data_IF_733431019211
#
_entry.id   IF_733431019211
#
_cell.length_a   1.000
_cell.length_b   1.000
_cell.length_c   1.000
_cell.angle_alpha   90.00
_cell.angle_beta   90.00
_cell.angle_gamma   90.00
#
_symmetry.space_group_name_H-M   'P 1'
#
loop_
_entity.id
_entity.type
_entity.pdbx_description
1 polymer ?
#
# COMPACT_ATOMS: atom_id res chain seq x y z
N UNK A 1 1.87 14.60 -74.53
CA UNK A 1 1.33 13.55 -73.70
C UNK A 1 1.72 14.55 -72.12
N UNK A 2 1.36 15.30 -70.93
CA UNK A 2 1.57 16.01 -69.82
C UNK A 2 2.08 15.18 -69.03
N UNK A 3 2.85 15.33 -67.96
CA UNK A 3 3.14 14.38 -66.53
C UNK A 3 1.98 15.39 -65.78
N UNK A 4 1.65 14.50 -64.94
CA UNK A 4 0.49 14.74 -63.43
C UNK A 4 1.17 14.96 -62.84
N UNK A 5 1.32 16.07 -62.14
CA UNK A 5 1.93 16.74 -60.66
C UNK A 5 1.04 16.26 -59.43
N UNK A 6 1.43 15.37 -58.45
CA UNK A 6 1.17 15.33 -57.15
C UNK A 6 1.54 16.27 -56.52
N UNK A 7 0.42 17.07 -56.39
CA UNK A 7 0.17 17.93 -55.05
C UNK A 7 0.33 17.48 -53.47
N UNK A 8 1.43 17.42 -53.17
CA UNK A 8 1.29 17.32 -51.35
C UNK A 8 1.07 18.76 -50.91
N UNK A 9 -0.47 18.18 -50.56
CA UNK A 9 -1.35 19.27 -49.58
C UNK A 9 -0.35 18.52 -47.77
N UNK A 10 -0.12 19.51 -47.38
CA UNK A 10 0.14 19.50 -46.23
C UNK A 10 -1.09 19.98 -45.51
N UNK A 11 -1.74 18.85 -45.07
CA UNK A 11 -2.60 18.99 -44.25
C UNK A 11 -2.19 18.90 -42.50
N UNK A 12 -2.17 20.72 -42.09
CA UNK A 12 -1.86 20.92 -40.84
C UNK A 12 -2.50 20.11 -39.91
N UNK A 13 -2.67 18.99 -39.79
CA UNK A 13 -3.09 18.65 -38.24
C UNK A 13 -3.34 19.64 -36.91
N UNK A 14 -4.29 20.55 -36.32
CA UNK A 14 -4.21 21.21 -35.48
C UNK A 14 -4.25 20.64 -34.45
N UNK A 15 -3.39 20.02 -33.87
CA UNK A 15 -2.99 19.88 -32.27
C UNK A 15 -4.22 20.35 -31.87
N UNK A 16 -5.20 20.18 -31.23
CA UNK A 16 -5.75 21.03 -29.99
C UNK A 16 -5.01 20.16 -28.69
N UNK A 17 -4.57 21.36 -28.04
CA UNK A 17 -3.64 21.51 -27.15
C UNK A 17 -4.90 20.90 -26.14
N UNK A 18 -5.24 19.31 -26.16
CA UNK A 18 -5.85 18.74 -24.67
C UNK A 18 -4.62 19.13 -23.41
N UNK A 19 -4.88 19.99 -22.73
CA UNK A 19 -3.32 20.05 -21.80
C UNK A 19 -3.47 18.57 -20.94
N UNK A 20 -2.12 18.01 -20.91
CA UNK A 20 -1.63 16.80 -20.42
C UNK A 20 -1.76 17.46 -18.48
N UNK A 21 -2.15 16.73 -17.90
CA UNK A 21 -2.16 16.75 -16.71
C UNK A 21 -1.02 17.04 -16.39
N UNK A 22 -0.14 18.04 -15.93
CA UNK A 22 1.04 17.83 -15.44
C UNK A 22 1.33 16.49 -14.49
N UNK A 23 1.82 15.47 -14.83
CA UNK A 23 2.49 14.13 -13.60
C UNK A 23 3.09 14.18 -12.84
N UNK A 24 2.12 14.41 -11.22
CA UNK A 24 3.32 15.03 -9.89
C UNK A 24 4.62 14.64 -10.08
N UNK A 25 5.39 15.10 -9.87
CA UNK A 25 6.71 14.91 -9.71
C UNK A 25 7.03 15.65 -8.51
N UNK A 26 8.02 14.93 -7.85
CA UNK A 26 8.67 15.02 -6.71
C UNK A 26 10.19 15.91 -6.97
N UNK A 27 10.25 17.23 -6.48
CA UNK A 27 11.21 18.37 -6.56
C UNK A 27 12.79 17.94 -5.78
N UNK A 28 13.51 18.71 -6.58
CA UNK A 28 14.99 18.89 -5.78
C UNK A 28 14.58 18.87 -4.16
N UNK A 29 13.85 20.24 -3.54
CA UNK A 29 13.30 20.29 -2.38
C UNK A 29 12.43 19.33 -1.86
N UNK A 30 11.71 18.45 -2.36
CA UNK A 30 11.47 17.54 -1.44
C UNK A 30 11.73 16.65 -1.15
N UNK A 31 12.82 16.10 -2.27
CA UNK A 31 13.75 14.99 -2.18
C UNK A 31 14.66 15.35 -0.93
N UNK A 32 15.34 16.71 -0.53
CA UNK A 32 16.23 17.58 0.92
C UNK A 32 15.14 17.04 1.50
N UNK A 33 14.21 17.71 1.95
CA UNK A 33 12.68 17.16 3.08
C UNK A 33 13.01 15.35 3.34
N UNK A 34 12.28 14.92 2.55
CA UNK A 34 12.49 13.83 2.80
C UNK A 34 13.99 12.92 3.11
N UNK A 35 14.96 13.30 2.40
CA UNK A 35 16.14 13.27 3.62
C UNK A 35 16.38 13.45 5.05
N UNK A 36 15.66 14.69 5.09
CA UNK A 36 16.10 15.53 6.42
C UNK A 36 15.06 14.10 7.62
N UNK A 37 13.88 14.13 6.86
CA UNK A 37 12.97 13.33 7.69
C UNK A 37 13.43 11.67 7.89
N UNK A 38 14.55 11.39 6.80
CA UNK A 38 14.61 10.29 7.07
C UNK A 38 15.73 10.14 8.28
N UNK A 39 16.95 11.39 8.54
CA UNK A 39 17.81 11.38 9.60
C UNK A 39 17.02 11.56 11.36
N UNK A 40 15.58 12.46 11.29
CA UNK A 40 14.98 12.09 12.48
C UNK A 40 14.01 10.81 12.42
N UNK A 41 14.15 10.07 11.96
CA UNK A 41 13.29 8.57 12.64
C UNK A 41 14.12 7.81 13.25
N UNK A 42 15.33 7.99 13.33
CA UNK A 42 16.29 7.59 14.69
C UNK A 42 16.16 8.09 15.97
N UNK A 43 15.62 9.54 16.02
CA UNK A 43 15.16 9.75 17.26
C UNK A 43 13.79 9.11 17.71
N UNK A 44 13.50 8.69 17.33
CA UNK A 44 12.16 7.93 17.88
C UNK A 44 12.61 6.93 18.79
N UNK A 45 13.51 6.44 18.03
CA UNK A 45 14.38 5.24 18.68
C UNK A 45 15.07 5.12 20.30
N UNK A 46 15.67 6.38 20.40
CA UNK A 46 15.55 7.19 21.20
C UNK A 46 14.78 7.12 22.49
N UNK A 47 14.09 7.81 22.36
CA UNK A 47 12.62 7.91 23.35
C UNK A 47 11.99 6.43 23.34
N UNK A 48 12.34 5.54 22.37
CA UNK A 48 11.89 4.40 22.97
C UNK A 48 12.46 3.52 23.67
N UNK A 49 13.53 4.12 23.30
CA UNK A 49 14.85 3.28 24.53
C UNK A 49 14.59 3.64 26.20
N UNK A 50 14.32 5.09 25.68
CA UNK A 50 13.91 5.71 27.52
C UNK A 50 12.84 5.47 28.01
N UNK A 51 11.89 4.92 26.93
CA UNK A 51 10.58 4.47 27.82
C UNK A 51 9.59 5.69 27.40
N UNK A 52 10.31 6.82 26.78
CA UNK A 52 9.46 8.06 26.50
C UNK A 52 8.41 7.71 25.22
N UNK A 53 7.31 6.93 25.22
CA UNK A 53 6.61 6.83 24.45
C UNK A 53 5.67 7.43 23.37
N UNK A 54 5.09 8.17 24.32
CA UNK A 54 4.50 9.75 24.17
C UNK A 54 4.99 10.30 23.20
N UNK A 55 6.56 10.49 23.88
CA UNK A 55 7.21 11.14 22.79
C UNK A 55 7.94 10.70 21.55
N UNK A 56 7.91 9.38 21.11
CA UNK A 56 8.58 8.51 20.59
C UNK A 56 7.24 8.79 19.56
N UNK A 57 5.95 8.57 19.82
CA UNK A 57 4.90 8.41 19.09
C UNK A 57 4.69 10.08 18.36
N UNK A 58 4.99 11.02 18.75
CA UNK A 58 4.72 12.49 18.27
C UNK A 58 5.52 12.57 17.50
N UNK A 59 6.75 12.17 17.66
CA UNK A 59 7.53 11.96 16.49
C UNK A 59 7.14 11.21 15.37
N UNK A 60 6.90 10.18 15.35
CA UNK A 60 6.25 8.66 14.36
C UNK A 60 5.50 9.66 13.60
N UNK A 61 4.34 10.31 14.21
CA UNK A 61 3.40 10.86 13.59
C UNK A 61 3.18 12.16 12.86
N UNK A 62 4.17 12.84 13.58
CA UNK A 62 4.60 14.14 12.45
C UNK A 62 5.48 13.82 11.12
N UNK A 63 6.16 12.85 11.39
CA UNK A 63 7.22 12.45 10.24
C UNK A 63 6.02 12.04 9.64
N UNK A 64 4.77 11.09 9.59
CA UNK A 64 3.99 10.55 8.87
C UNK A 64 3.12 11.84 8.24
N UNK A 65 2.92 12.90 8.76
CA UNK A 65 2.24 14.14 8.44
C UNK A 65 2.94 14.97 7.70
N UNK A 66 4.09 15.04 7.62
CA UNK A 66 5.02 15.95 6.51
C UNK A 66 5.17 14.58 5.03
N UNK A 67 5.61 13.28 5.30
CA UNK A 67 4.98 12.59 4.04
C UNK A 67 4.18 13.00 3.55
N UNK A 68 2.93 12.66 3.83
CA UNK A 68 1.76 12.74 3.34
C UNK A 68 1.24 14.87 2.98
N UNK A 69 1.92 15.67 3.42
CA UNK A 69 2.16 16.87 2.72
C UNK A 69 2.68 16.96 1.96
N UNK A 70 3.84 16.26 1.41
CA UNK A 70 5.15 15.75 0.38
C UNK A 70 4.17 15.29 -0.51
N UNK A 71 3.58 14.40 -0.28
CA UNK A 71 2.93 13.32 -1.47
C UNK A 71 1.92 14.14 -1.82
N UNK A 72 0.96 14.90 -1.23
CA UNK A 72 -0.01 15.95 -1.65
C UNK A 72 0.65 17.18 -2.35
N UNK A 73 1.39 17.58 -2.34
CA UNK A 73 2.60 19.00 -2.67
C UNK A 73 2.98 18.04 -4.05
N UNK A 74 3.72 17.10 -4.17
CA UNK A 74 4.28 16.73 -5.47
C UNK A 74 2.83 15.80 -6.26
N UNK A 75 1.73 15.71 -5.60
CA UNK A 75 0.58 15.10 -6.24
C UNK A 75 1.56 13.73 -6.97
N UNK A 76 1.79 12.86 -5.48
CA UNK A 76 2.16 11.35 -5.53
C UNK A 76 1.53 10.93 -4.83
N UNK A 77 1.53 9.22 -4.57
CA UNK A 77 1.36 8.69 -3.60
C UNK A 77 2.44 8.46 -2.51
N UNK A 78 2.08 8.28 -1.25
CA UNK A 78 2.92 8.30 -0.28
C UNK A 78 3.73 6.74 -0.26
N UNK A 79 3.31 5.72 -1.18
CA UNK A 79 4.20 4.92 -1.66
C UNK A 79 4.94 4.88 -2.68
N UNK A 80 5.68 6.19 -3.22
CA UNK A 80 6.78 6.68 -3.95
C UNK A 80 7.89 6.21 -4.11
N UNK A 81 8.64 5.48 -5.04
CA UNK A 81 10.00 4.84 -4.92
C UNK A 81 11.10 6.06 -3.81
N UNK A 82 10.55 7.65 -3.89
CA UNK A 82 11.03 8.56 -3.21
C UNK A 82 11.31 8.04 -1.75
N UNK A 83 10.06 7.52 -0.92
CA UNK A 83 9.66 7.63 0.23
C UNK A 83 10.01 6.48 0.65
N UNK A 84 10.72 5.23 -0.15
CA UNK A 84 10.82 3.98 0.38
C UNK A 84 11.75 3.65 1.61
N UNK A 85 12.74 4.50 1.43
CA UNK A 85 14.00 5.02 2.72
C UNK A 85 13.68 4.72 3.70
N UNK A 86 12.71 6.31 3.68
CA UNK A 86 11.84 7.04 5.07
C UNK A 86 10.77 5.98 5.45
N UNK A 87 9.61 5.33 4.63
CA UNK A 87 8.88 4.63 5.04
C UNK A 87 9.06 3.34 5.51
N UNK A 88 10.88 2.65 5.08
CA UNK A 88 10.84 1.50 5.41
C UNK A 88 11.72 1.77 7.19
N UNK A 89 12.58 2.59 7.45
CA UNK A 89 12.17 3.12 8.65
C UNK A 89 11.65 3.27 9.57
N UNK A 90 10.51 4.21 9.25
CA UNK A 90 9.31 4.34 9.94
C UNK A 90 8.57 3.65 10.36
N UNK A 91 8.25 2.78 9.73
CA UNK A 91 8.22 1.48 9.83
C UNK A 91 8.56 0.18 10.94
N UNK A 92 9.53 0.30 10.68
CA UNK A 92 10.41 -0.12 11.78
C UNK A 92 10.86 0.53 13.74
N UNK A 93 10.54 1.97 13.18
CA UNK A 93 10.21 2.33 14.85
C UNK A 93 8.85 2.15 15.30
N UNK A 94 7.58 2.61 14.40
CA UNK A 94 6.38 1.86 14.77
C UNK A 94 5.99 0.49 15.29
N UNK A 95 7.14 -0.58 14.88
CA UNK A 95 6.88 -1.98 15.50
C UNK A 95 7.84 -1.73 16.46
N UNK A 96 8.70 -0.95 16.64
CA UNK A 96 9.47 -0.60 17.95
C UNK A 96 8.62 -0.20 19.61
N UNK A 97 7.95 0.60 18.59
CA UNK A 97 7.46 1.64 19.74
C UNK A 97 6.20 0.35 20.09
N UNK A 98 5.39 -0.16 19.05
CA UNK A 98 4.14 -1.50 19.90
C UNK A 98 4.81 -2.17 20.55
N UNK A 99 6.04 -2.70 20.47
CA UNK A 99 6.26 -4.17 20.96
C UNK A 99 6.77 -3.58 22.27
N UNK A 100 7.21 -2.16 22.71
CA UNK A 100 7.60 -1.55 23.67
C UNK A 100 6.79 -1.10 24.78
N UNK A 101 5.22 -0.51 23.77
CA UNK A 101 4.18 -0.41 24.83
C UNK A 101 3.25 -1.45 24.91
N UNK A 102 3.90 -2.94 24.35
CA UNK A 102 2.97 -4.21 24.73
C UNK A 102 1.66 -4.13 23.94
N UNK A 103 1.37 -2.67 22.94
CA UNK A 103 0.41 -2.74 22.04
C UNK A 103 0.52 -3.16 21.02
N UNK A 104 1.54 -3.79 20.22
CA UNK A 104 2.08 -4.63 19.26
C UNK A 104 1.39 -5.99 19.09
N UNK A 105 1.22 -6.85 20.82
CA UNK A 105 0.65 -8.04 21.31
C UNK A 105 -1.24 -7.54 21.17
N UNK A 106 -1.34 -7.26 20.08
CA UNK A 106 -3.09 -7.86 19.90
C UNK A 106 -3.17 -9.44 19.56
N UNK A 107 -3.94 -9.82 20.48
CA UNK A 107 -3.71 -11.31 20.79
C UNK A 107 -3.65 -11.82 19.96
N UNK A 108 -2.13 -13.02 19.72
CA UNK A 108 -2.44 -13.58 18.58
C UNK A 108 -3.18 -14.07 17.33
N UNK A 109 -3.20 -13.43 16.75
CA UNK A 109 -4.14 -13.77 15.13
C UNK A 109 -4.25 -15.34 14.76
N UNK A 110 -5.09 -15.79 14.61
CA UNK A 110 -4.93 -17.04 13.88
C UNK A 110 -5.40 -17.45 13.07
N UNK A 111 -4.39 -17.77 11.68
CA UNK A 111 -5.44 -17.81 10.34
C UNK A 111 -6.21 -18.71 10.19
N UNK A 112 -6.39 -19.74 10.70
CA UNK A 112 -7.33 -21.03 10.37
C UNK A 112 -8.59 -20.39 11.13
N UNK A 113 -8.64 -19.71 12.52
CA UNK A 113 -9.66 -19.41 13.49
C UNK A 113 -10.32 -18.26 13.09
N UNK A 114 -9.11 -17.00 12.77
CA UNK A 114 -10.09 -15.76 12.65
C UNK A 114 -9.96 -15.13 10.89
N UNK A 115 -9.04 -15.47 10.35
CA UNK A 115 -8.85 -14.75 8.64
C UNK A 115 -9.51 -16.01 7.74
N UNK A 116 -9.41 -16.87 8.04
CA UNK A 116 -9.96 -17.96 7.18
C UNK A 116 -11.24 -18.10 6.86
N UNK A 117 -12.10 -18.15 7.83
CA UNK A 117 -13.49 -17.80 8.12
C UNK A 117 -14.07 -16.40 6.89
N UNK A 118 -13.31 -15.48 7.26
CA UNK A 118 -13.60 -13.82 6.58
C UNK A 118 -13.31 -14.36 4.96
N UNK A 119 -12.03 -15.09 4.29
CA UNK A 119 -11.79 -15.39 3.52
C UNK A 119 -12.20 -16.29 2.48
N UNK A 120 -13.23 -17.13 3.00
CA UNK A 120 -13.84 -18.15 2.90
C UNK A 120 -15.01 -17.44 2.00
N UNK A 121 -15.60 -16.52 3.02
CA UNK A 121 -17.04 -16.02 3.09
C UNK A 121 -16.78 -15.14 1.66
N UNK A 122 -15.91 -14.20 1.85
CA UNK A 122 -15.84 -13.29 1.11
C UNK A 122 -15.34 -12.83 -0.07
N UNK A 123 -14.31 -13.41 -0.03
CA UNK A 123 -13.33 -13.74 -1.46
C UNK A 123 -12.68 -15.07 -1.81
N UNK A 124 -13.25 -16.69 -1.21
CA UNK A 124 -13.14 -17.82 -2.56
C UNK A 124 -13.89 -17.77 -3.27
N UNK A 125 -15.44 -17.71 -3.60
CA UNK A 125 -16.48 -17.61 -4.47
C UNK A 125 -15.36 -16.59 -5.93
N UNK A 126 -14.13 -15.75 -5.47
CA UNK A 126 -14.02 -15.29 -7.15
C UNK A 126 -12.64 -15.15 -7.58
N UNK A 127 -11.97 -16.17 -6.02
CA UNK A 127 -10.09 -16.37 -5.96
C UNK A 127 -10.10 -17.54 -5.50
N UNK A 128 -11.41 -18.72 -5.90
CA UNK A 128 -11.05 -19.86 -5.35
C UNK A 128 -10.61 -20.74 -6.85
N UNK A 129 -10.92 -22.41 -6.81
CA UNK A 129 -10.62 -23.35 -7.39
C UNK A 129 -11.40 -22.75 -9.19
N UNK A 130 -12.68 -23.06 -8.93
CA UNK A 130 -13.04 -23.02 -10.02
C UNK A 130 -13.58 -21.83 -10.83
N UNK A 131 -12.90 -20.39 -10.37
CA UNK A 131 -12.75 -18.99 -10.57
C UNK A 131 -11.82 -18.22 -9.90
N UNK A 132 -10.27 -18.18 -10.19
CA UNK A 132 -9.10 -17.33 -9.91
C UNK A 132 -9.17 -16.68 -10.66
N UNK A 133 -10.06 -15.20 -10.91
CA UNK A 133 -9.79 -14.25 -11.17
C UNK A 133 -8.60 -13.56 -10.94
N UNK A 134 -7.91 -13.05 -12.03
CA UNK A 134 -6.49 -12.08 -12.13
C UNK A 134 -5.37 -13.37 -11.43
N UNK A 135 -5.67 -14.57 -11.66
CA UNK A 135 -4.80 -16.22 -10.99
C UNK A 135 -4.55 -15.92 -10.25
N UNK A 136 -5.48 -15.49 -8.87
CA UNK A 136 -5.19 -14.96 -7.50
C UNK A 136 -5.92 -16.60 -6.66
N UNK A 137 -5.55 -17.11 -6.34
CA UNK A 137 -6.16 -18.42 -5.63
C UNK A 137 -5.89 -18.09 -3.76
N UNK A 138 -6.84 -18.08 -3.45
CA UNK A 138 -6.82 -17.40 -1.56
C UNK A 138 -7.65 -18.65 -0.34
N UNK A 139 -7.92 -20.33 -1.66
CA UNK A 139 -8.44 -21.60 -1.04
C UNK A 139 -7.28 -22.21 -0.84
N UNK A 140 -5.95 -21.68 -1.28
CA UNK A 140 -5.17 -23.03 -1.00
C UNK A 140 -3.52 -21.90 -0.50
N UNK A 141 -2.71 -22.44 0.35
CA UNK A 141 -1.71 -21.81 1.25
C UNK A 141 -0.68 -21.41 -0.10
N UNK A 142 -0.65 -22.78 -1.23
CA UNK A 142 0.26 -22.58 -2.58
C UNK A 142 -0.24 -20.81 -2.79
N UNK A 143 -1.34 -20.89 -3.58
CA UNK A 143 -2.08 -19.71 -3.58
C UNK A 143 -2.08 -18.14 -3.09
N UNK A 144 -1.80 -18.39 -1.99
CA UNK A 144 -1.49 -17.11 -1.05
C UNK A 144 -0.05 -17.06 -1.35
N UNK A 145 0.94 -18.27 -0.96
CA UNK A 145 2.22 -17.73 -1.06
C UNK A 145 2.72 -16.92 -2.95
N UNK A 146 2.05 -18.14 -3.65
CA UNK A 146 2.59 -17.47 -5.12
C UNK A 146 2.03 -15.73 -5.37
N UNK A 147 0.57 -15.62 -4.83
CA UNK A 147 -0.08 -13.90 -5.22
C UNK A 147 -0.95 -14.71 -6.63
N UNK A 148 -1.07 -13.42 -7.06
CA UNK A 148 -2.13 -13.44 -8.59
C UNK A 148 -1.23 -12.43 -9.50
N UNK A 149 -1.83 -12.39 -10.40
CA UNK A 149 -1.32 -11.62 -11.79
C UNK A 149 -0.46 -10.15 -11.35
N UNK A 150 -1.02 -9.30 -10.30
CA UNK A 150 -0.61 -8.10 -9.66
C UNK A 150 0.70 -8.50 -8.92
N UNK A 151 1.48 -9.51 -8.38
CA UNK A 151 2.42 -9.80 -8.18
C UNK A 151 1.93 -10.51 -6.23
N UNK A 152 2.67 -10.22 -5.47
CA UNK A 152 2.72 -10.75 -4.21
C UNK A 152 1.81 -10.10 -3.37
N UNK A 153 0.82 -11.32 -2.74
CA UNK A 153 -0.68 -10.30 -1.85
C UNK A 153 -0.01 -9.84 -0.56
N UNK A 154 1.03 -10.42 -0.45
CA UNK A 154 1.32 -10.10 1.31
C UNK A 154 2.65 -9.82 1.36
N UNK A 155 2.72 -8.96 2.32
CA UNK A 155 4.32 -8.08 2.73
C UNK A 155 4.36 -8.24 4.31
N UNK A 156 4.41 -10.09 4.67
CA UNK A 156 4.56 -10.37 6.13
C UNK A 156 5.22 -9.30 6.74
N UNK A 157 4.71 -8.54 8.04
CA UNK A 157 5.20 -7.46 9.28
C UNK A 157 4.48 -5.99 8.74
N UNK A 158 3.93 -5.99 7.62
CA UNK A 158 3.68 -4.57 7.29
C UNK A 158 2.37 -4.77 6.39
N UNK A 159 0.78 -4.73 6.80
CA UNK A 159 -0.26 -4.63 6.11
C UNK A 159 -0.41 -3.98 5.70
N UNK A 160 0.21 -2.31 5.59
CA UNK A 160 0.04 -1.28 4.74
C UNK A 160 0.94 -1.66 3.36
N UNK A 161 1.38 -2.00 3.40
CA UNK A 161 2.71 -2.44 2.00
C UNK A 161 1.77 -3.44 1.24
N UNK A 162 1.00 -4.56 1.74
CA UNK A 162 0.01 -5.24 1.22
C UNK A 162 -0.64 -5.05 0.79
N UNK A 163 -0.51 -5.78 -0.59
CA UNK A 163 -1.72 -5.73 -1.89
C UNK A 163 -2.96 -6.16 -1.48
N UNK A 164 -3.16 -6.95 -0.59
CA UNK A 164 -4.49 -7.29 -0.16
C UNK A 164 -5.45 -6.19 0.61
N UNK A 165 -4.36 -5.43 1.42
CA UNK A 165 -4.43 -4.14 2.24
C UNK A 165 -5.16 -2.96 1.17
N UNK A 166 -4.52 -2.81 0.48
CA UNK A 166 -4.36 -1.83 -1.06
C UNK A 166 -5.87 -2.04 -1.85
N UNK A 167 -6.21 -2.59 -1.72
CA UNK A 167 -7.24 -3.44 -3.07
C UNK A 167 -8.62 -3.79 -1.76
N UNK A 168 -8.60 -3.84 -0.49
CA UNK A 168 -9.77 -3.46 0.46
C UNK A 168 -10.36 -2.33 0.45
N UNK A 169 -9.29 -1.22 0.91
CA UNK A 169 -9.74 -0.10 1.19
C UNK A 169 -9.40 0.91 0.00
N UNK A 170 -9.48 0.70 -1.43
CA UNK A 170 -9.46 1.15 -2.94
C UNK A 170 -11.07 2.08 -2.99
N UNK A 171 -11.07 3.10 -3.66
CA UNK A 171 -12.46 3.62 -3.83
C UNK A 171 -12.69 2.15 -5.18
N UNK A 172 -14.44 2.53 -5.08
CA UNK A 172 -15.39 1.33 -5.59
C UNK A 172 -14.57 1.47 -7.14
N UNK A 173 -14.66 2.67 -7.48
CA UNK A 173 -14.46 3.07 -9.12
C UNK A 173 -12.63 2.66 -9.46
N UNK A 174 -12.24 2.04 -8.54
CA UNK A 174 -10.43 1.80 -8.46
C UNK A 174 -10.08 0.78 -8.17
N UNK A 175 -11.45 -0.45 -8.19
CA UNK A 175 -10.95 -1.69 -8.02
C UNK A 175 -10.69 -2.49 -6.32
N UNK A 176 -11.55 -1.96 -5.91
CA UNK A 176 -12.49 -2.39 -4.58
C UNK A 176 -12.26 -3.71 -4.30
N UNK A 177 -12.07 -4.15 -3.47
CA UNK A 177 -12.61 -5.70 -3.51
C UNK A 177 -13.21 -5.58 -2.10
N UNK A 178 -14.67 -6.41 -1.73
CA UNK A 178 -15.23 -7.50 -3.62
C UNK A 178 -15.08 -6.30 -4.08
N UNK A 179 -15.51 -6.71 -5.22
CA UNK A 179 -16.01 -5.42 -6.46
C UNK A 179 -17.60 -5.36 -6.48
N UNK A 180 -18.67 -6.07 -6.15
CA UNK A 180 -19.89 -6.38 -6.42
C UNK A 180 -20.49 -6.74 -4.75
N UNK A 181 -19.84 -5.98 -3.83
CA UNK A 181 -20.21 -6.55 -2.78
C UNK A 181 -20.38 -5.24 -1.34
N UNK A 182 -20.49 -5.36 -0.20
CA UNK A 182 -20.44 -4.71 0.58
C UNK A 182 -18.70 -4.72 1.24
N UNK A 183 -18.35 -3.71 1.83
CA UNK A 183 -17.17 -3.67 2.09
C UNK A 183 -16.57 -4.50 3.02
N UNK A 184 -15.77 -4.73 3.67
CA UNK A 184 -15.72 -5.91 5.36
C UNK A 184 -15.38 -4.69 5.92
N UNK A 185 -16.04 -5.35 7.22
CA UNK A 185 -16.35 -4.61 8.25
C UNK A 185 -14.97 -4.20 8.67
N UNK A 186 -15.05 -2.97 9.28
CA UNK A 186 -13.96 -2.73 10.08
C UNK A 186 -13.09 -3.57 10.96
N UNK A 187 -13.73 -4.49 11.94
CA UNK A 187 -12.95 -5.58 12.31
C UNK A 187 -12.47 -6.24 11.65
N UNK A 188 -13.17 -6.96 10.52
CA UNK A 188 -12.39 -7.98 9.75
C UNK A 188 -11.39 -7.70 8.84
N UNK A 189 -11.16 -6.26 8.21
CA UNK A 189 -10.14 -5.58 8.35
C UNK A 189 -8.95 -5.63 9.17
N UNK A 190 -9.29 -4.89 10.10
CA UNK A 190 -8.14 -5.10 11.57
C UNK A 190 -7.75 -6.27 11.75
N UNK A 191 -8.46 -7.42 11.48
CA UNK A 191 -8.11 -8.81 12.13
C UNK A 191 -7.41 -9.37 10.66
N UNK A 192 -7.33 -9.19 9.48
CA UNK A 192 -6.50 -9.04 8.75
C UNK A 192 -5.32 -8.59 8.48
N UNK A 193 -5.65 -7.37 9.07
CA UNK A 193 -4.15 -6.47 9.28
C UNK A 193 -3.70 -7.11 10.60
N UNK A 194 -3.54 -7.12 11.15
CA UNK A 194 -2.94 -7.76 12.80
C UNK A 194 -2.57 -8.97 12.35
N UNK A 195 -3.01 -9.87 11.89
CA UNK A 195 -2.16 -11.09 11.19
C UNK A 195 -1.32 -10.61 10.41
N UNK A 196 -1.20 -9.94 9.04
CA UNK A 196 -0.49 -9.38 8.55
C UNK A 196 0.99 -9.08 9.28
N UNK A 197 0.39 -8.02 9.99
CA UNK A 197 1.33 -7.39 10.53
C UNK A 197 2.25 -8.24 12.07
N UNK A 198 1.64 -9.09 12.57
CA UNK A 198 1.96 -10.68 13.19
C UNK A 198 2.98 -11.34 12.33
N UNK A 199 3.02 -11.13 10.96
CA UNK A 199 3.78 -12.06 10.04
C UNK A 199 3.15 -13.27 8.76
N UNK A 200 1.86 -13.07 9.14
CA UNK A 200 0.82 -13.79 8.18
C UNK A 200 1.08 -15.04 8.17
N UNK A 201 1.78 -15.35 9.63
CA UNK A 201 1.90 -16.72 9.94
C UNK A 201 0.76 -17.99 9.52
N UNK A 202 0.26 -18.89 8.92
CA UNK A 202 -0.77 -20.30 8.29
C UNK A 202 -0.74 -21.06 9.77
N UNK A 203 -1.01 -21.14 10.26
CA UNK A 203 -0.93 -22.30 11.87
C UNK A 203 -2.41 -23.79 11.37
N UNK A 204 -2.21 -23.80 10.27
CA UNK A 204 -2.89 -25.18 9.55
C UNK A 204 -2.47 -25.61 8.45
#
# INVERSE_FOLDING_TARGET
>A
MRPASIKLSCLFVLMLAWGIPAMGQITAEHRKEITNLTREVPRAAGHIRKKEYDEARAIIDEIEAKIKEIAEAAKVEPTDRAFRTLMTGLLKQKQLLDKAQGTGDAAPVSFVKDVAPIIDQKCVRCHGADNPRKNLRLDTFAGWRRGGQSGPLLAPGNAAASLIGARLSAPMDQGRMPPNGEALADEEMKTIANWINQGAKFDG
#
